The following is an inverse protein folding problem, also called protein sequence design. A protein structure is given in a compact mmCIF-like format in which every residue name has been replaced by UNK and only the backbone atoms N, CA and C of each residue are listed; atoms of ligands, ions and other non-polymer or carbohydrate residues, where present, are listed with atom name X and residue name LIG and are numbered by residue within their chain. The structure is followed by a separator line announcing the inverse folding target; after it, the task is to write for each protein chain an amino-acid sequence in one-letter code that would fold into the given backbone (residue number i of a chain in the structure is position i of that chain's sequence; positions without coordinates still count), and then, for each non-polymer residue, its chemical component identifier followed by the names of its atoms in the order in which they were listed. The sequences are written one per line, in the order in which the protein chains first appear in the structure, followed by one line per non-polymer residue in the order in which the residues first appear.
data_IF_134742144474
#
_entry.id   IF_134742144474
#
_cell.length_a   1.000
_cell.length_b   1.000
_cell.length_c   1.000
_cell.angle_alpha   90.00
_cell.angle_beta   90.00
_cell.angle_gamma   90.00
#
_symmetry.space_group_name_H-M   'P 1'
#
loop_
_entity.id
_entity.type
_entity.pdbx_description
1 polymer ?
#
# COMPACT_ATOMS: atom_id res chain seq x y z
N UNK A 1 -7.37 -5.61 -9.04
CA UNK A 1 -6.94 -5.51 -10.67
C UNK A 1 -6.25 -6.21 -10.93
N UNK A 2 -6.07 -7.65 -10.93
CA UNK A 2 -4.86 -8.39 -11.87
C UNK A 2 -3.61 -7.81 -12.36
N UNK A 3 -3.05 -7.18 -11.84
CA UNK A 3 -1.58 -6.62 -12.85
C UNK A 3 -1.98 -5.22 -13.04
N UNK A 4 -3.10 -4.65 -12.63
CA UNK A 4 -3.98 -2.98 -13.68
C UNK A 4 -4.52 -2.94 -12.27
N UNK A 5 -3.89 -2.30 -11.14
CA UNK A 5 -4.23 -0.93 -10.00
C UNK A 5 -3.08 -0.51 -9.43
N UNK A 6 -2.42 0.37 -10.66
CA UNK A 6 -1.45 1.02 -10.74
C UNK A 6 -1.71 2.56 -10.30
N UNK A 7 -2.73 2.97 -9.11
CA UNK A 7 -3.57 4.11 -8.46
C UNK A 7 -3.21 5.00 -9.96
N UNK A 8 -3.79 4.82 -10.37
CA UNK A 8 -4.59 5.70 -11.59
C UNK A 8 -5.56 6.89 -10.96
N UNK A 9 -5.35 7.97 -11.68
CA UNK A 9 -6.23 9.46 -11.06
C UNK A 9 -7.78 9.17 -11.31
N UNK A 10 -8.08 8.53 -12.70
CA UNK A 10 -9.75 8.12 -13.14
C UNK A 10 -10.13 6.98 -11.72
N UNK A 11 -9.24 6.11 -11.11
CA UNK A 11 -10.06 5.32 -10.64
C UNK A 11 -10.26 6.07 -9.24
N UNK A 12 -9.27 6.70 -8.60
CA UNK A 12 -8.85 7.31 -7.58
C UNK A 12 -10.40 8.23 -7.10
N UNK A 13 -10.50 8.71 -8.58
CA UNK A 13 -11.72 10.12 -8.53
C UNK A 13 -12.96 9.66 -8.68
N UNK A 14 -13.47 8.29 -8.69
CA UNK A 14 -14.36 7.62 -8.98
C UNK A 14 -14.53 6.69 -7.33
N UNK A 15 -13.45 6.44 -6.84
CA UNK A 15 -13.41 5.88 -5.22
C UNK A 15 -14.03 6.96 -4.72
N UNK A 16 -13.89 7.85 -4.67
CA UNK A 16 -14.21 9.48 -4.04
C UNK A 16 -15.32 9.13 -3.41
N UNK A 17 -15.83 8.83 -4.71
CA UNK A 17 -17.22 9.13 -4.79
C UNK A 17 -18.15 8.06 -3.86
N UNK A 18 -17.72 6.99 -3.05
CA UNK A 18 -17.91 5.87 -2.60
C UNK A 18 -17.88 6.65 -0.55
N UNK A 19 -19.04 6.73 -0.01
CA UNK A 19 -18.93 6.99 1.37
C UNK A 19 -18.20 6.25 2.29
N UNK A 20 -16.70 5.99 1.92
CA UNK A 20 -16.18 5.18 2.73
C UNK A 20 -15.48 5.53 4.21
N UNK A 21 -15.71 4.73 5.10
CA UNK A 21 -14.97 4.67 6.19
C UNK A 21 -13.48 4.78 6.52
N UNK A 22 -12.95 4.10 5.43
CA UNK A 22 -11.65 4.22 5.14
C UNK A 22 -10.91 3.87 3.80
N UNK A 23 -9.96 4.33 3.64
CA UNK A 23 -9.70 3.97 1.92
C UNK A 23 -8.12 2.97 2.67
N UNK A 24 -8.04 1.76 2.06
CA UNK A 24 -6.61 1.19 1.99
C UNK A 24 -6.04 0.82 1.12
N UNK A 25 -5.12 1.75 0.31
CA UNK A 25 -4.16 1.15 -0.65
C UNK A 25 -3.27 0.74 -0.83
N UNK A 26 -3.95 -0.27 -1.14
CA UNK A 26 -2.70 -1.78 -1.60
C UNK A 26 -2.49 -1.26 -3.27
N UNK A 27 -1.48 -0.54 -3.33
CA UNK A 27 -1.95 -0.82 -5.09
C UNK A 27 0.09 -0.84 -5.75
N UNK A 28 0.89 -1.08 -4.40
CA UNK A 28 2.38 -1.11 -4.86
C UNK A 28 2.92 -2.47 -5.39
N UNK A 29 2.29 -3.66 -5.52
CA UNK A 29 2.50 -4.67 -6.49
C UNK A 29 2.05 -4.45 -7.31
N UNK A 30 1.49 -3.20 -7.97
CA UNK A 30 1.44 -3.28 -9.69
C UNK A 30 1.69 -1.75 -9.93
N UNK A 31 2.70 -1.08 -9.73
CA UNK A 31 3.52 -0.09 -9.20
C UNK A 31 4.39 -0.12 -9.87
N UNK A 32 5.50 0.22 -10.87
CA UNK A 32 6.74 0.79 -10.55
C UNK A 32 7.13 2.15 -9.74
N UNK A 33 8.34 2.05 -9.55
CA UNK A 33 8.91 3.06 -8.36
C UNK A 33 8.66 4.81 -9.33
N UNK A 34 9.00 4.98 -10.38
CA UNK A 34 8.30 6.34 -11.09
C UNK A 34 6.83 6.40 -11.21
N UNK A 35 5.80 5.69 -10.94
CA UNK A 35 4.33 5.56 -10.98
C UNK A 35 4.30 5.88 -9.47
N UNK A 36 5.01 5.68 -8.42
CA UNK A 36 4.73 5.62 -6.90
C UNK A 36 5.10 6.92 -7.03
N UNK A 37 6.11 7.67 -7.28
CA UNK A 37 6.57 8.80 -6.95
C UNK A 37 5.55 9.88 -7.42
N UNK A 38 4.48 9.64 -8.93
CA UNK A 38 3.82 10.37 -9.57
C UNK A 38 2.08 10.68 -9.49
N UNK A 39 1.94 9.52 -8.53
CA UNK A 39 0.58 8.75 -8.03
C UNK A 39 0.15 9.20 -6.62
N UNK A 40 0.87 8.62 -5.75
CA UNK A 40 0.75 8.82 -4.19
C UNK A 40 0.22 9.87 -3.44
N UNK A 41 1.06 11.28 -4.03
CA UNK A 41 0.13 12.61 -4.01
C UNK A 41 -0.80 13.22 -3.97
N UNK A 42 -0.95 12.84 -5.57
CA UNK A 42 -2.03 13.76 -6.41
C UNK A 42 -3.14 12.13 -5.68
N UNK A 43 -3.09 10.93 -5.51
CA UNK A 43 -4.24 10.24 -5.09
C UNK A 43 -4.62 10.58 -3.63
N UNK A 44 -4.06 11.11 -3.07
CA UNK A 44 -4.36 11.73 -1.54
C UNK A 44 -5.36 12.79 -1.68
N UNK A 45 -4.57 13.87 -2.67
CA UNK A 45 -5.43 15.23 -3.06
C UNK A 45 -6.89 14.98 -3.69
N UNK A 46 -7.17 14.43 -4.68
CA UNK A 46 -7.94 13.48 -5.23
C UNK A 46 -8.82 13.03 -4.03
N UNK A 47 -8.91 12.31 -3.35
CA UNK A 47 -9.86 11.67 -2.45
C UNK A 47 -9.76 12.93 -1.69
N UNK A 48 -9.00 13.86 -1.13
CA UNK A 48 -9.19 14.76 -0.14
C UNK A 48 -10.00 15.83 -0.31
N UNK A 49 -10.50 15.87 -1.83
CA UNK A 49 -11.16 16.90 -2.19
C UNK A 49 -12.39 16.58 -2.08
N UNK A 50 -12.98 15.20 -1.59
CA UNK A 50 -14.88 14.80 -1.22
C UNK A 50 -14.43 14.44 0.34
N UNK A 51 -13.29 13.87 0.47
CA UNK A 51 -13.15 12.94 1.79
C UNK A 51 -12.37 13.92 2.70
N UNK A 52 -12.49 14.86 3.25
CA UNK A 52 -11.23 15.56 3.88
C UNK A 52 -10.74 14.36 5.18
N UNK A 53 -11.68 13.73 5.73
CA UNK A 53 -11.49 13.52 7.28
C UNK A 53 -11.13 12.04 7.07
N UNK A 54 -11.82 11.21 6.03
CA UNK A 54 -11.70 9.85 6.06
C UNK A 54 -9.87 8.94 5.97
N UNK A 55 -9.92 8.26 6.87
CA UNK A 55 -8.81 7.48 7.13
C UNK A 55 -8.08 6.50 5.64
N UNK A 56 -6.61 7.32 5.81
CA UNK A 56 -6.10 7.07 4.35
C UNK A 56 -5.11 6.28 4.64
N UNK A 57 -4.88 4.61 5.06
CA UNK A 57 -3.94 4.14 4.83
C UNK A 57 -3.10 3.02 3.67
N UNK A 58 -1.87 3.92 3.77
CA UNK A 58 -0.62 3.13 3.05
C UNK A 58 -0.14 1.92 3.11
N UNK A 59 -0.03 0.95 2.24
CA UNK A 59 0.25 -0.76 2.06
C UNK A 59 1.53 -0.58 1.64
N UNK A 60 2.71 -1.18 1.74
CA UNK A 60 4.20 -1.72 1.24
C UNK A 60 3.35 -2.74 0.26
N UNK A 61 4.33 -3.50 -0.64
CA UNK A 61 4.30 -4.16 -1.44
C UNK A 61 5.41 -5.00 -0.25
N UNK A 62 4.89 -6.54 -0.40
CA UNK A 62 5.26 -7.61 0.29
C UNK A 62 7.09 -7.47 -0.22
N UNK A 63 7.59 -8.43 0.98
CA UNK A 63 8.57 -9.04 0.90
C UNK A 63 8.88 -10.09 -0.02
N UNK A 64 8.67 -10.67 -1.28
CA UNK A 64 8.68 -11.74 -2.05
C UNK A 64 9.57 -13.32 -1.42
N UNK A 65 9.27 -13.91 -1.19
CA UNK A 65 10.06 -15.40 -0.45
C UNK A 65 11.17 -15.58 -0.98
N UNK A 66 11.21 -15.30 -2.48
CA UNK A 66 12.77 -15.54 -3.34
C UNK A 66 13.37 -14.24 -3.67
N UNK A 67 12.86 -13.07 -3.34
CA UNK A 67 13.71 -12.19 -3.56
C UNK A 67 15.42 -11.72 -3.19
N UNK A 68 15.64 -12.73 -2.40
CA UNK A 68 17.07 -12.50 -2.02
C UNK A 68 17.68 -13.51 -2.36
N UNK A 69 17.32 -14.22 -3.54
CA UNK A 69 18.11 -14.57 -4.82
C UNK A 69 18.79 -14.01 -5.55
N UNK A 70 17.61 -12.75 -5.93
CA UNK A 70 17.46 -11.52 -6.79
C UNK A 70 17.76 -10.33 -6.55
N UNK A 71 19.45 -9.90 -6.75
CA UNK A 71 19.71 -8.58 -5.91
C UNK A 71 19.27 -7.25 -6.72
N UNK A 72 19.12 -7.11 -7.88
CA UNK A 72 17.85 -6.32 -9.11
C UNK A 72 16.50 -6.02 -8.44
N UNK A 73 15.83 -7.14 -7.84
CA UNK A 73 14.88 -7.54 -7.69
C UNK A 73 14.38 -7.03 -6.14
N UNK A 74 15.29 -7.30 -5.78
CA UNK A 74 15.46 -6.40 -3.71
C UNK A 74 15.91 -5.14 -3.59
N UNK A 75 16.61 -4.79 -4.87
CA UNK A 75 16.69 -3.33 -4.98
C UNK A 75 15.71 -2.51 -5.50
N UNK A 76 14.69 -3.01 -6.65
CA UNK A 76 13.56 -3.29 -6.66
C UNK A 76 12.39 -2.79 -6.11
N UNK A 77 12.10 -3.88 -5.28
CA UNK A 77 11.46 -3.46 -4.32
C UNK A 77 11.42 -2.70 -2.86
N UNK A 78 12.83 -2.59 -2.45
CA UNK A 78 13.60 -1.24 -1.93
C UNK A 78 12.74 -0.07 -2.20
N UNK A 79 13.27 0.46 -3.02
CA UNK A 79 13.04 1.77 -4.15
C UNK A 79 11.89 1.48 -4.62
N UNK A 80 10.98 1.17 -4.24
CA UNK A 80 9.08 0.84 -4.33
C UNK A 80 8.34 1.48 -2.95
N UNK A 81 8.94 0.44 -2.44
CA UNK A 81 8.71 0.38 -0.68
C UNK A 81 9.47 2.03 -0.40
N UNK A 82 10.71 2.42 -0.57
CA UNK A 82 10.99 3.57 -0.10
C UNK A 82 10.55 5.08 -0.53
N UNK A 83 10.03 4.93 -2.18
CA UNK A 83 9.06 6.02 -2.89
C UNK A 83 7.92 6.28 -1.85
N UNK A 84 7.12 5.19 -2.34
CA UNK A 84 6.20 4.69 -1.21
C UNK A 84 5.89 6.01 0.14
N UNK A 85 7.40 5.46 0.80
CA UNK A 85 7.56 5.97 2.16
C UNK A 85 7.66 7.38 1.94
N UNK A 86 8.07 7.88 1.40
CA UNK A 86 8.38 9.09 1.04
C UNK A 86 7.76 10.17 0.80
N UNK A 87 6.79 9.67 -0.35
CA UNK A 87 5.28 10.27 -0.50
C UNK A 87 4.49 10.62 0.91
N UNK A 88 4.34 9.33 1.38
CA UNK A 88 3.65 9.28 2.84
C UNK A 88 4.42 10.37 4.31
N UNK A 89 5.79 10.49 3.94
CA UNK A 89 6.35 11.51 4.72
C UNK A 89 6.47 13.00 4.54
N UNK A 90 6.27 12.98 3.17
CA UNK A 90 6.09 14.13 2.32
C UNK A 90 4.48 14.71 2.54
N UNK A 91 3.46 14.02 2.64
CA UNK A 91 2.41 14.50 2.75
C UNK A 91 1.93 14.82 4.28
N UNK A 92 2.40 14.08 5.73
CA UNK A 92 2.77 14.48 6.97
C UNK A 92 3.48 15.23 7.36
N UNK A 93 4.56 15.80 6.71
CA UNK A 93 5.43 17.37 6.89
C UNK A 93 4.27 18.39 6.19
N UNK A 94 3.72 18.01 5.08
CA UNK A 94 2.79 19.13 4.78
C UNK A 94 1.36 19.31 5.40
N UNK A 95 1.81 18.57 6.91
CA UNK A 95 -0.03 18.21 7.62
C UNK A 95 -0.74 17.58 7.19
N UNK A 96 -0.99 16.95 6.30
CA UNK A 96 -2.22 15.99 6.03
C UNK A 96 -2.16 14.91 7.19
N UNK A 97 -3.61 14.79 7.40
CA UNK A 97 -4.22 13.74 8.82
C UNK A 97 -5.22 13.00 8.14
N UNK A 98 -4.93 12.03 8.99
CA UNK A 98 -5.82 10.86 8.67
C UNK A 98 -5.31 10.18 8.00
N UNK A 99 -3.28 9.76 7.70
CA UNK A 99 -2.37 9.03 7.23
C UNK A 99 -2.30 8.10 8.16
N UNK A 100 -1.92 6.54 7.49
CA UNK A 100 -1.72 5.55 8.17
C UNK A 100 -1.13 5.19 7.13
N UNK A 101 -0.04 3.93 7.81
CA UNK A 101 1.18 3.10 6.60
C UNK A 101 1.11 1.48 7.69
N UNK A 102 0.88 0.80 6.67
CA UNK A 102 1.81 -0.62 7.01
C UNK A 102 2.70 -1.08 5.66
N UNK A 103 3.97 -1.62 6.91
CA UNK A 103 5.06 -1.98 6.04
C UNK A 103 4.89 -3.39 5.71
N UNK A 104 5.88 -3.67 4.76
CA UNK A 104 5.64 -5.06 3.75
C UNK A 104 6.62 -6.10 4.61
N UNK A 105 7.13 -5.81 5.16
CA UNK A 105 7.82 -6.60 6.35
C UNK A 105 7.35 -7.97 6.72
N UNK A 106 5.86 -6.96 7.44
CA UNK A 106 4.77 -8.00 8.42
C UNK A 106 3.55 -8.66 7.67
N UNK A 107 3.75 -8.51 6.36
CA UNK A 107 2.72 -8.87 5.64
C UNK A 107 2.09 -10.25 5.03
N UNK A 108 3.60 -10.94 5.49
CA UNK A 108 3.35 -12.33 5.25
C UNK A 108 3.55 -12.92 6.37
N UNK A 109 4.08 -12.45 7.42
CA UNK A 109 4.76 -13.25 8.74
C UNK A 109 5.88 -13.89 8.22
N UNK A 110 6.03 -14.74 9.40
CA UNK A 110 7.22 -15.63 9.46
C UNK A 110 7.70 -16.83 8.67
N UNK A 111 6.95 -17.72 7.62
CA UNK A 111 6.53 -18.37 7.41
C UNK A 111 6.89 -18.37 5.69
N UNK A 112 7.83 -19.49 5.75
CA UNK A 112 7.77 -19.56 3.52
C UNK A 112 6.73 -20.12 2.88
N UNK A 113 5.53 -20.51 3.69
CA UNK A 113 4.14 -21.16 3.08
C UNK A 113 3.57 -20.32 2.56
N UNK A 114 3.64 -18.77 2.59
CA UNK A 114 2.64 -17.47 2.62
C UNK A 114 1.98 -17.09 1.16
N UNK A 115 3.11 -18.09 0.21
CA UNK A 115 2.75 -17.32 -1.23
C UNK A 115 2.87 -18.73 -2.06
N UNK A 116 1.77 -18.75 -2.87
CA UNK A 116 2.13 -20.26 -3.52
C UNK A 116 2.96 -19.84 -5.14
N UNK A 117 3.19 -19.06 -5.13
CA UNK A 117 4.35 -18.51 -6.67
C UNK A 117 5.14 -17.41 -6.75
N UNK A 118 5.64 -17.45 -4.99
CA UNK A 118 6.17 -16.02 -4.38
C UNK A 118 5.78 -14.72 -4.46
N UNK A 119 4.87 -14.46 -5.12
CA UNK A 119 3.88 -13.69 -5.27
C UNK A 119 2.71 -13.27 -4.92
N UNK A 120 1.68 -14.08 -4.80
CA UNK A 120 0.37 -14.53 -4.34
C UNK A 120 0.30 -14.80 -2.97
N UNK A 121 -0.24 -14.46 -2.51
CA UNK A 121 -0.64 -14.97 -0.79
C UNK A 121 -1.23 -16.71 -1.02
N UNK A 122 -0.81 -17.41 -0.22
CA UNK A 122 -1.72 -18.27 0.52
C UNK A 122 -3.14 -17.93 1.55
N UNK A 123 -3.77 -19.21 1.67
CA UNK A 123 -4.65 -19.11 2.94
C UNK A 123 -4.02 -18.78 4.44
N UNK A 124 -3.07 -18.90 4.53
CA UNK A 124 -2.14 -18.84 5.34
C UNK A 124 -1.13 -17.20 4.97
N UNK A 125 -0.72 -17.16 4.41
CA UNK A 125 0.00 -15.73 3.79
C UNK A 125 -1.28 -14.31 4.07
N UNK A 126 -2.84 -14.86 3.93
CA UNK A 126 -3.57 -13.53 3.62
C UNK A 126 -4.18 -13.64 5.48
N UNK A 127 -3.91 -14.69 6.48
CA UNK A 127 -4.00 -14.48 7.75
C UNK A 127 -2.92 -13.89 7.94
N UNK A 128 -1.70 -13.79 7.67
CA UNK A 128 -0.52 -13.00 7.95
C UNK A 128 -0.77 -11.63 7.42
N UNK A 129 -1.56 -11.28 6.37
CA UNK A 129 -1.93 -9.97 5.79
C UNK A 129 -2.84 -8.93 6.80
N UNK A 130 -3.93 -9.90 6.99
CA UNK A 130 -5.25 -9.50 7.80
C UNK A 130 -4.47 -9.16 8.89
N UNK A 131 -3.51 -9.99 9.95
CA UNK A 131 -2.97 -9.28 10.81
C UNK A 131 -2.23 -8.37 11.01
N UNK A 132 -1.71 -8.20 9.69
CA UNK A 132 -1.03 -6.51 9.59
C UNK A 132 -1.56 -5.30 9.54
N UNK A 133 -2.47 -5.69 8.43
CA UNK A 133 -3.46 -4.29 8.60
C UNK A 133 -4.35 -4.11 9.67
N UNK A 134 -5.15 -4.85 10.10
CA UNK A 134 -6.11 -4.98 11.02
C UNK A 134 -5.60 -4.27 12.33
N UNK A 135 -4.66 -4.03 12.93
CA UNK A 135 -4.41 -3.50 13.77
C UNK A 135 -4.22 -1.38 13.35
N UNK A 136 -3.81 -1.74 12.06
CA UNK A 136 -3.54 -0.02 11.81
C UNK A 136 -5.02 0.60 11.04
N UNK A 137 -6.29 -0.57 10.42
CA UNK A 137 -7.87 0.05 10.43
C UNK A 137 -8.54 -0.08 11.50
N UNK A 138 -8.20 -0.93 12.50
CA UNK A 138 -8.92 -0.15 13.27
C UNK A 138 -8.25 0.95 14.70
N UNK A 139 -6.86 1.27 14.74
CA UNK A 139 -6.51 2.63 15.37
C UNK A 139 -7.25 3.74 14.25
N UNK A 140 -7.47 3.30 12.79
CA UNK A 140 -7.97 4.35 12.03
C UNK A 140 -9.30 4.99 12.09
N UNK A 141 -10.24 3.72 12.19
CA UNK A 141 -11.66 3.88 12.52
C UNK A 141 -12.21 4.17 14.00
N UNK A 142 -10.90 4.50 14.80
CA UNK A 142 -11.42 5.13 15.93
C UNK A 142 -11.30 6.72 16.38
#
# INVERSE_FOLDING_TARGET
FSGNGPMEAELVTFIREIDAAAYVLDCLPNMNTQQVKERVEPAVKILREKRPGVPIIFVEDITRSNVWFYPERQKALAEKNGALRAGYDRLVAQGVKNLYYVKGDKLLGDTTESTVDGTHPTDVGFISYADAIEPVLRKALR
#
